data_IF_120396270400
#
_entry.id   IF_120396270400
#
_cell.length_a   1.000
_cell.length_b   1.000
_cell.length_c   1.000
_cell.angle_alpha   90.00
_cell.angle_beta   90.00
_cell.angle_gamma   90.00
#
_symmetry.space_group_name_H-M   'P 1'
#
loop_
_entity.id
_entity.type
_entity.pdbx_description
1 polymer ?
#
# COMPACT_ATOMS: atom_id res chain seq x y z
N UNK A 1 -98.52 47.37 -13.54
CA UNK A 1 -97.31 46.84 -13.28
C UNK A 1 -96.24 47.15 -13.83
N UNK A 2 -95.55 47.81 -12.51
CA UNK A 2 -93.50 48.37 -12.39
C UNK A 2 -92.91 47.12 -13.38
N UNK A 3 -92.50 47.15 -14.02
CA UNK A 3 -90.93 45.95 -14.21
C UNK A 3 -89.93 46.80 -13.74
N UNK A 4 -88.96 46.75 -12.38
CA UNK A 4 -87.87 46.98 -12.28
C UNK A 4 -86.71 46.32 -12.93
N UNK A 5 -85.78 47.13 -13.61
CA UNK A 5 -84.75 47.04 -14.22
C UNK A 5 -83.76 46.66 -13.07
N UNK A 6 -83.13 45.69 -12.95
CA UNK A 6 -81.90 44.79 -12.46
C UNK A 6 -80.47 45.84 -13.20
N UNK A 7 -79.94 46.28 -12.61
CA UNK A 7 -78.31 46.77 -13.32
C UNK A 7 -77.70 45.71 -12.45
N UNK A 8 -76.89 44.98 -12.93
CA UNK A 8 -75.53 44.28 -12.16
C UNK A 8 -74.35 45.39 -12.11
N UNK A 9 -74.07 45.90 -11.44
CA UNK A 9 -73.00 46.92 -10.82
C UNK A 9 -71.88 45.10 -10.79
N UNK A 10 -71.68 45.30 -11.89
CA UNK A 10 -69.97 43.92 -11.84
C UNK A 10 -68.91 44.45 -10.83
N UNK A 11 -68.32 43.51 -9.48
CA UNK A 11 -67.96 44.14 -8.94
C UNK A 11 -66.16 43.64 -9.12
N UNK A 12 -65.73 45.33 -9.57
CA UNK A 12 -64.59 44.96 -10.71
C UNK A 12 -63.30 45.00 -9.35
N UNK A 13 -63.21 45.21 -7.83
CA UNK A 13 -62.91 45.46 -6.71
C UNK A 13 -62.56 44.06 -6.32
N UNK A 14 -63.70 43.05 -6.71
CA UNK A 14 -63.40 41.26 -6.59
C UNK A 14 -62.48 40.84 -7.78
N UNK A 15 -62.50 41.41 -8.77
CA UNK A 15 -61.63 41.15 -9.85
C UNK A 15 -59.76 41.59 -10.00
N UNK A 16 -59.96 42.71 -9.52
CA UNK A 16 -58.69 43.65 -8.73
C UNK A 16 -58.06 42.75 -8.02
N UNK A 17 -58.61 42.43 -6.71
CA UNK A 17 -57.91 41.71 -5.97
C UNK A 17 -57.65 40.44 -6.20
N UNK A 18 -58.45 39.73 -6.36
CA UNK A 18 -58.24 38.25 -7.18
C UNK A 18 -57.06 38.54 -8.05
N UNK A 19 -56.69 39.37 -8.97
CA UNK A 19 -55.57 40.02 -10.19
C UNK A 19 -54.17 40.39 -9.26
N UNK A 20 -54.35 40.30 -8.09
CA UNK A 20 -53.18 40.97 -7.25
C UNK A 20 -52.71 39.62 -6.06
N UNK A 21 -53.60 39.26 -6.12
CA UNK A 21 -53.25 38.00 -5.08
C UNK A 21 -52.72 36.70 -6.19
N UNK A 22 -53.41 37.04 -7.57
CA UNK A 22 -53.32 35.93 -8.43
C UNK A 22 -51.28 36.12 -8.85
N UNK A 23 -51.26 37.49 -8.99
CA UNK A 23 -49.70 37.83 -9.30
C UNK A 23 -48.98 38.18 -8.76
N UNK A 24 -49.01 38.15 -7.16
CA UNK A 24 -48.23 38.23 -6.12
C UNK A 24 -48.13 36.77 -5.71
N UNK A 25 -48.97 36.00 -5.92
CA UNK A 25 -48.30 34.23 -6.08
C UNK A 25 -47.75 33.76 -6.44
N UNK A 26 -47.67 34.35 -8.07
CA UNK A 26 -46.93 34.04 -8.96
C UNK A 26 -45.32 34.61 -8.90
N UNK A 27 -45.71 35.32 -8.61
CA UNK A 27 -44.16 36.16 -8.13
C UNK A 27 -43.55 35.82 -6.99
N UNK A 28 -44.29 34.89 -6.02
CA UNK A 28 -43.49 34.24 -4.94
C UNK A 28 -42.98 32.88 -5.46
N UNK A 29 -44.27 31.87 -6.06
CA UNK A 29 -43.46 30.83 -6.36
C UNK A 29 -42.12 31.40 -7.40
N UNK A 30 -42.25 32.17 -8.47
CA UNK A 30 -41.00 32.38 -9.10
C UNK A 30 -39.77 32.92 -8.35
N UNK A 31 -39.79 33.29 -7.12
CA UNK A 31 -38.76 33.62 -6.55
C UNK A 31 -38.60 32.21 -5.30
N UNK A 32 -39.69 31.59 -4.94
CA UNK A 32 -39.40 30.79 -4.17
C UNK A 32 -38.64 29.34 -5.12
N UNK A 33 -39.13 29.06 -6.07
CA UNK A 33 -38.40 28.51 -7.25
C UNK A 33 -36.87 28.43 -7.65
N UNK A 34 -36.81 30.08 -7.98
CA UNK A 34 -35.50 30.89 -8.36
C UNK A 34 -34.48 30.44 -6.61
N UNK A 35 -34.75 30.52 -5.64
CA UNK A 35 -34.04 30.29 -4.59
C UNK A 35 -34.09 28.68 -4.17
N UNK A 36 -34.89 27.76 -4.47
CA UNK A 36 -34.54 26.92 -4.17
C UNK A 36 -33.51 26.02 -5.30
N UNK A 37 -33.50 26.80 -6.65
CA UNK A 37 -32.36 26.64 -7.50
C UNK A 37 -31.64 27.09 -7.48
N UNK A 38 -31.20 28.07 -6.87
CA UNK A 38 -29.70 28.49 -6.03
C UNK A 38 -29.04 28.13 -5.11
N UNK A 39 -30.21 27.95 -4.16
CA UNK A 39 -29.47 27.26 -2.72
C UNK A 39 -29.25 25.31 -3.24
N UNK A 40 -29.54 25.00 -4.51
CA UNK A 40 -29.05 23.42 -5.00
C UNK A 40 -27.70 24.11 -5.95
N UNK A 41 -27.39 25.11 -6.19
CA UNK A 41 -26.29 25.93 -7.23
C UNK A 41 -25.15 26.54 -6.07
N UNK A 42 -25.48 26.21 -4.62
CA UNK A 42 -24.57 27.04 -3.63
C UNK A 42 -23.41 25.43 -3.66
N UNK A 43 -22.59 25.55 -4.25
CA UNK A 43 -21.09 24.85 -4.26
C UNK A 43 -21.48 23.63 -3.94
N UNK A 44 -20.26 22.55 -4.35
CA UNK A 44 -19.87 21.68 -4.14
C UNK A 44 -20.57 20.93 -2.61
N UNK A 45 -20.46 20.07 -2.44
CA UNK A 45 -20.52 19.13 -0.62
C UNK A 45 -19.54 20.51 0.24
N UNK A 46 -19.66 21.31 0.67
CA UNK A 46 -18.91 22.09 2.13
C UNK A 46 -18.89 20.87 3.00
N UNK A 47 -17.90 19.81 2.61
CA UNK A 47 -17.28 18.84 4.05
C UNK A 47 -16.38 18.90 3.53
N UNK A 48 -15.49 19.72 5.04
CA UNK A 48 -14.47 19.64 5.19
C UNK A 48 -13.47 18.46 5.03
N UNK A 49 -13.77 17.49 4.93
CA UNK A 49 -13.06 15.86 4.97
C UNK A 49 -12.60 16.39 3.35
N UNK A 50 -14.00 15.95 2.71
CA UNK A 50 -13.81 15.65 1.31
C UNK A 50 -12.58 16.91 0.13
N UNK A 51 -13.06 18.01 1.11
CA UNK A 51 -12.19 19.31 0.42
C UNK A 51 -10.54 19.28 0.61
N UNK A 52 -10.28 18.70 1.44
CA UNK A 52 -8.97 17.73 2.35
C UNK A 52 -8.86 16.72 1.67
N UNK A 53 -9.61 15.96 0.94
CA UNK A 53 -9.12 14.67 0.28
C UNK A 53 -8.72 14.99 -0.80
N UNK A 54 -9.67 16.05 -1.72
CA UNK A 54 -9.30 16.21 -3.15
C UNK A 54 -7.92 17.49 -3.09
N UNK A 55 -7.70 17.97 -2.32
CA UNK A 55 -6.69 18.87 -2.05
C UNK A 55 -5.10 17.66 -1.54
N UNK A 56 -5.43 16.79 -0.75
CA UNK A 56 -4.26 15.60 -1.12
C UNK A 56 -3.86 14.91 -1.98
N UNK A 57 -4.89 14.34 -2.75
CA UNK A 57 -4.28 13.95 -3.80
C UNK A 57 -4.26 15.07 -4.95
N UNK A 58 -4.76 15.99 -4.99
CA UNK A 58 -4.43 16.81 -6.37
C UNK A 58 -2.90 17.56 -6.20
N UNK A 59 -2.49 17.25 -4.47
CA UNK A 59 -1.37 18.31 -4.39
C UNK A 59 -0.14 17.13 -4.17
N UNK A 60 -0.57 16.52 -4.15
CA UNK A 60 0.27 14.92 -3.78
C UNK A 60 0.69 14.33 -5.16
N UNK A 61 -0.24 14.27 -6.09
CA UNK A 61 0.38 13.76 -7.80
C UNK A 61 1.00 15.22 -8.06
N UNK A 62 0.87 16.02 -8.14
CA UNK A 62 1.33 17.56 -8.30
C UNK A 62 2.76 17.57 -8.01
N UNK A 63 3.02 17.41 -6.47
CA UNK A 63 4.54 17.09 -6.13
C UNK A 63 5.34 15.39 -6.28
N UNK A 64 4.54 15.11 -7.34
CA UNK A 64 5.11 13.23 -7.35
C UNK A 64 5.42 13.77 -9.23
N UNK A 65 4.56 14.53 -9.81
CA UNK A 65 4.75 14.56 -11.07
C UNK A 65 5.46 16.11 -11.52
N UNK A 66 6.10 17.29 -10.76
CA UNK A 66 6.36 18.41 -10.77
C UNK A 66 8.04 18.35 -11.45
N UNK A 67 8.63 17.21 -10.48
CA UNK A 67 10.06 17.40 -10.65
C UNK A 67 10.87 15.99 -10.21
N UNK A 68 11.68 16.04 -10.03
CA UNK A 68 12.79 15.09 -9.73
C UNK A 68 12.50 14.25 -8.04
N UNK A 69 11.88 15.22 -7.12
CA UNK A 69 11.92 15.09 -5.97
C UNK A 69 13.00 15.19 -5.06
N UNK A 70 13.00 14.74 -3.77
CA UNK A 70 14.07 15.16 -3.20
C UNK A 70 14.31 14.47 -1.46
N UNK A 71 15.53 13.99 -1.71
CA UNK A 71 15.23 13.31 -0.32
C UNK A 71 16.85 13.84 0.85
N UNK A 72 16.73 13.48 2.07
CA UNK A 72 17.08 14.14 3.40
C UNK A 72 17.62 12.73 4.01
N UNK A 73 18.49 12.63 3.88
CA UNK A 73 19.06 11.36 4.89
C UNK A 73 18.82 11.71 6.44
N UNK A 74 18.89 10.38 7.24
CA UNK A 74 19.34 10.68 7.85
C UNK A 74 21.04 10.24 9.35
N UNK A 75 21.12 11.57 9.72
CA UNK A 75 22.71 11.01 10.47
C UNK A 75 22.23 11.99 11.68
N UNK A 76 22.10 11.68 12.93
CA UNK A 76 22.11 11.90 13.95
C UNK A 76 20.66 12.77 14.28
N UNK A 77 19.90 13.00 13.15
CA UNK A 77 19.14 13.54 12.71
C UNK A 77 18.89 13.89 10.99
N UNK A 78 18.21 15.20 11.00
CA UNK A 78 18.21 15.06 9.16
C UNK A 78 18.98 15.85 8.71
N UNK A 79 19.69 15.57 8.00
CA UNK A 79 21.06 15.99 7.15
C UNK A 79 20.81 16.55 6.08
N UNK A 80 20.54 18.01 6.60
CA UNK A 80 19.55 19.19 5.13
C UNK A 80 21.25 18.86 4.14
N UNK A 81 22.23 19.06 4.48
CA UNK A 81 23.89 19.37 3.78
C UNK A 81 23.38 18.00 2.98
N UNK A 82 23.55 16.80 3.16
CA UNK A 82 23.58 15.64 2.39
C UNK A 82 22.12 15.34 0.93
N UNK A 83 21.26 16.10 1.76
CA UNK A 83 20.16 16.14 0.96
C UNK A 83 20.44 16.10 -1.00
N UNK A 84 19.70 15.41 -1.48
CA UNK A 84 19.51 14.96 -2.82
C UNK A 84 18.29 14.91 -3.66
N UNK A 85 18.38 15.31 -4.87
CA UNK A 85 17.49 14.82 -5.74
C UNK A 85 17.61 13.26 -6.10
N UNK A 86 18.45 12.43 -6.21
CA UNK A 86 18.72 10.96 -6.37
C UNK A 86 18.12 10.22 -5.41
N UNK A 87 16.98 10.45 -5.25
CA UNK A 87 16.53 9.71 -4.07
C UNK A 87 16.39 8.33 -4.34
N UNK A 88 16.18 8.01 -5.73
CA UNK A 88 16.05 6.10 -6.52
C UNK A 88 17.19 5.66 -6.05
N UNK A 89 18.64 6.41 -6.21
CA UNK A 89 19.75 5.25 -5.88
C UNK A 89 20.10 5.13 -4.48
N UNK A 90 19.29 5.62 -3.40
CA UNK A 90 18.87 5.20 -2.00
C UNK A 90 18.69 3.84 -1.45
N UNK A 91 19.11 3.22 -0.76
CA UNK A 91 18.33 1.85 -0.35
C UNK A 91 17.03 2.35 0.21
N UNK A 92 16.71 0.84 0.52
CA UNK A 92 15.10 0.98 1.19
C UNK A 92 14.94 1.46 2.74
N UNK A 93 16.28 0.99 3.50
CA UNK A 93 16.43 1.47 5.12
C UNK A 93 16.42 2.82 4.64
N UNK A 94 17.21 3.49 4.08
CA UNK A 94 17.98 4.91 3.90
C UNK A 94 16.75 5.77 4.14
N UNK A 95 16.05 5.65 2.88
CA UNK A 95 14.65 5.96 2.59
C UNK A 95 13.63 6.16 3.75
N UNK A 96 13.58 4.96 4.61
CA UNK A 96 13.12 4.92 5.05
C UNK A 96 12.98 5.90 6.27
N UNK A 97 14.68 5.64 6.78
CA UNK A 97 15.01 6.54 8.38
C UNK A 97 15.37 7.49 7.46
N UNK A 98 14.99 8.27 6.34
CA UNK A 98 15.87 9.76 6.60
C UNK A 98 13.91 10.43 5.83
N UNK A 99 13.63 11.36 5.05
CA UNK A 99 12.67 12.06 4.41
C UNK A 99 12.63 12.21 3.22
N UNK A 100 12.03 11.04 1.98
CA UNK A 100 11.77 11.46 0.79
C UNK A 100 10.64 12.05 0.28
N UNK A 101 10.76 13.17 -0.56
CA UNK A 101 9.52 13.63 -1.68
C UNK A 101 10.10 12.79 -3.21
N UNK A 102 8.92 11.92 -3.40
CA UNK A 102 9.12 10.84 -4.44
C UNK A 102 8.80 12.27 -5.86
N UNK A 103 9.69 12.33 -6.55
CA UNK A 103 9.13 13.01 -7.61
C UNK A 103 9.63 12.30 -9.09
N UNK A 104 9.03 11.90 -10.01
CA UNK A 104 8.84 10.86 -11.04
C UNK A 104 9.58 11.18 -12.07
N UNK A 105 9.88 12.97 -12.34
CA UNK A 105 10.11 13.45 -13.48
C UNK A 105 11.68 14.06 -13.86
N UNK A 106 12.28 13.37 -14.70
CA UNK A 106 13.71 14.25 -15.53
C UNK A 106 13.52 14.61 -16.43
N UNK A 107 14.22 16.09 -16.56
CA UNK A 107 14.14 16.67 -17.80
C UNK A 107 12.77 16.69 -18.56
N UNK A 108 11.60 17.21 -18.27
CA UNK A 108 10.44 17.01 -18.39
C UNK A 108 9.97 15.45 -18.58
N UNK A 109 10.15 14.64 -18.89
CA UNK A 109 10.10 13.11 -19.23
C UNK A 109 9.83 12.48 -17.69
N UNK A 110 8.77 11.57 -18.03
CA UNK A 110 8.76 10.64 -16.55
C UNK A 110 10.52 9.80 -16.45
N UNK A 111 10.80 9.28 -15.63
CA UNK A 111 12.15 8.42 -15.50
C UNK A 111 11.75 7.07 -15.15
N UNK A 112 12.22 6.56 -15.45
CA UNK A 112 12.13 4.71 -15.40
C UNK A 112 12.35 4.12 -14.28
N UNK A 113 13.75 4.88 -14.12
CA UNK A 113 14.47 4.43 -12.95
C UNK A 113 13.91 4.96 -11.48
N UNK A 114 13.00 6.16 -11.28
CA UNK A 114 12.70 6.80 -10.42
C UNK A 114 11.34 5.55 -10.44
N UNK A 115 10.69 5.92 -11.22
CA UNK A 115 9.69 4.28 -10.78
C UNK A 115 9.73 3.25 -10.24
N UNK A 116 10.96 2.39 -10.94
CA UNK A 116 11.41 0.98 -10.53
C UNK A 116 11.92 1.60 -8.98
N UNK A 117 12.60 2.26 -8.67
CA UNK A 117 12.94 3.14 -7.10
C UNK A 117 11.75 3.17 -6.18
N UNK A 118 10.53 3.40 -6.42
CA UNK A 118 9.44 3.44 -5.77
C UNK A 118 9.06 1.84 -4.96
N UNK A 119 9.86 0.96 -5.81
CA UNK A 119 9.83 -0.19 -5.09
C UNK A 119 10.76 -0.23 -3.64
N UNK A 120 11.63 0.97 -3.66
CA UNK A 120 12.14 0.49 -2.16
C UNK A 120 11.87 1.90 -0.74
N UNK A 121 10.65 2.56 -1.68
CA UNK A 121 9.61 3.68 -0.70
C UNK A 121 8.54 2.87 -0.20
N UNK A 122 8.68 2.93 1.13
CA UNK A 122 7.26 2.64 1.99
C UNK A 122 6.31 3.09 1.66
N UNK A 123 4.85 2.87 1.52
CA UNK A 123 4.07 3.41 1.60
C UNK A 123 3.21 5.07 2.47
N UNK A 124 3.99 4.51 3.66
CA UNK A 124 4.54 5.85 4.90
C UNK A 124 4.98 6.57 4.55
N UNK A 125 6.35 6.16 3.81
CA UNK A 125 7.31 7.00 3.43
C UNK A 125 7.06 8.13 2.05
N UNK A 126 6.62 7.56 1.21
CA UNK A 126 5.98 8.00 0.08
C UNK A 126 4.11 9.18 0.63
N UNK A 127 3.75 8.68 1.47
CA UNK A 127 2.45 9.83 2.23
C UNK A 127 2.94 10.51 3.14
N UNK A 128 3.96 10.35 3.63
CA UNK A 128 4.76 11.61 4.52
C UNK A 128 5.00 12.81 3.37
N UNK A 129 6.01 12.19 2.40
CA UNK A 129 6.81 13.00 1.82
C UNK A 129 5.77 13.74 0.68
N UNK A 130 4.54 13.34 0.10
CA UNK A 130 3.83 14.02 -0.18
C UNK A 130 2.90 14.86 0.40
N UNK A 131 2.81 14.65 1.65
CA UNK A 131 2.77 15.45 2.84
C UNK A 131 0.87 15.33 3.00
N UNK A 132 0.65 13.95 2.92
CA UNK A 132 -0.48 13.57 3.49
C UNK A 132 -0.74 13.84 5.04
N UNK A 133 -1.98 13.73 5.69
CA UNK A 133 -2.27 13.60 6.91
C UNK A 133 -2.16 12.11 7.01
N UNK A 134 -1.56 11.87 8.93
CA UNK A 134 -1.05 10.51 9.55
C UNK A 134 -2.23 9.51 9.52
N UNK A 135 -3.34 10.06 8.79
CA UNK A 135 -4.97 9.29 9.04
C UNK A 135 -5.26 8.84 7.81
N UNK A 136 -4.32 9.32 6.56
CA UNK A 136 -4.59 8.90 5.28
C UNK A 136 -4.06 8.11 4.70
N UNK A 137 -4.44 7.20 3.81
CA UNK A 137 -3.86 6.70 3.25
C UNK A 137 -3.96 6.47 1.50
N UNK A 138 -2.74 6.42 0.69
CA UNK A 138 -3.06 6.26 -0.89
C UNK A 138 -2.85 4.69 -1.20
N UNK A 139 -3.41 4.78 -2.57
CA UNK A 139 -3.14 4.11 -3.74
C UNK A 139 -2.16 4.51 -4.98
N UNK A 140 -1.18 4.38 -5.79
CA UNK A 140 -0.69 5.11 -6.83
C UNK A 140 -0.23 3.82 -7.69
N UNK A 141 -1.17 4.01 -8.91
CA UNK A 141 -0.96 3.00 -10.28
C UNK A 141 -0.63 3.99 -11.04
N UNK A 142 0.79 3.77 -11.81
CA UNK A 142 1.38 4.04 -13.46
C UNK A 142 1.71 2.77 -14.26
N UNK A 143 0.82 3.42 -15.32
CA UNK A 143 0.62 2.21 -16.46
C UNK A 143 0.84 2.77 -17.56
N UNK A 144 1.13 1.98 -19.12
CA UNK A 144 0.85 2.50 -20.50
C UNK A 144 -0.34 2.24 -20.72
N UNK A 145 -0.83 3.22 -21.69
CA UNK A 145 -2.24 3.83 -21.74
C UNK A 145 -2.06 3.69 -24.02
N UNK A 146 -0.85 3.48 -23.86
CA UNK A 146 -0.98 3.56 -25.41
C UNK A 146 0.58 3.21 -26.05
N UNK A 147 1.01 2.46 -26.56
CA UNK A 147 2.56 2.35 -27.07
C UNK A 147 2.46 1.92 -28.98
N UNK A 148 3.59 1.92 -29.49
CA UNK A 148 3.57 1.29 -30.94
C UNK A 148 4.11 -0.17 -30.47
N UNK A 149 4.51 -0.82 -29.33
CA UNK A 149 4.34 -1.99 -29.20
C UNK A 149 3.36 -2.81 -28.54
N UNK A 150 2.73 -3.80 -28.76
CA UNK A 150 1.54 -4.18 -28.63
C UNK A 150 1.60 -5.08 -27.04
N UNK A 151 3.09 -5.10 -26.58
CA UNK A 151 3.48 -5.91 -25.62
C UNK A 151 3.58 -5.36 -24.11
N UNK A 152 3.55 -3.93 -24.43
CA UNK A 152 3.70 -2.94 -23.55
C UNK A 152 2.27 -2.06 -23.25
N UNK A 153 1.18 -2.21 -24.52
CA UNK A 153 -0.19 -1.50 -24.03
C UNK A 153 -1.20 -2.25 -22.67
N UNK A 154 -1.04 -1.41 -21.72
CA UNK A 154 -1.46 -2.32 -20.60
C UNK A 154 -0.48 -2.60 -19.71
N UNK A 155 0.80 -2.56 -19.83
CA UNK A 155 1.51 -2.71 -18.70
C UNK A 155 1.65 -1.91 -17.25
N UNK A 156 1.29 -2.62 -16.45
CA UNK A 156 1.50 -1.88 -14.84
C UNK A 156 3.19 -1.74 -14.44
N UNK A 157 3.65 -0.89 -14.53
CA UNK A 157 4.82 0.07 -14.32
C UNK A 157 5.19 -0.38 -12.39
N UNK A 158 3.98 0.25 -12.20
CA UNK A 158 3.85 0.68 -10.55
C UNK A 158 2.45 0.46 -10.29
N UNK A 159 1.92 -0.47 -9.28
CA UNK A 159 0.74 -0.67 -8.67
C UNK A 159 0.66 -0.58 -7.41
N UNK A 160 0.74 -0.16 -6.26
CA UNK A 160 1.21 -0.07 -5.18
C UNK A 160 0.03 0.45 -3.88
N UNK A 161 -0.10 0.33 -2.80
CA UNK A 161 -0.84 0.90 -2.01
C UNK A 161 -2.10 0.12 -1.26
N UNK A 162 -2.60 1.19 -0.28
CA UNK A 162 -3.63 0.77 0.18
C UNK A 162 -5.31 0.70 -0.48
N UNK A 163 -5.69 -0.72 -0.52
CA UNK A 163 -6.69 -0.79 -1.17
C UNK A 163 -7.99 0.03 -1.05
N UNK A 164 -8.68 0.99 -2.00
CA UNK A 164 -9.96 1.65 -2.16
C UNK A 164 -11.06 0.91 -1.19
N UNK A 165 -11.15 -0.63 -1.05
CA UNK A 165 -11.86 -1.14 -0.35
C UNK A 165 -12.28 -0.90 0.73
N UNK A 166 -11.25 -0.91 1.57
CA UNK A 166 -11.34 -0.38 2.94
C UNK A 166 -10.71 0.59 3.42
N UNK A 167 -11.64 1.70 2.85
CA UNK A 167 -11.78 2.69 3.60
C UNK A 167 -12.84 3.64 3.36
N UNK A 168 -13.79 5.01 4.07
CA UNK A 168 -14.86 5.19 3.70
C UNK A 168 -15.05 6.10 2.66
N UNK A 169 -14.12 6.87 2.45
CA UNK A 169 -14.16 7.83 1.67
C UNK A 169 -13.51 7.99 1.15
N UNK A 170 -13.08 8.24 -0.26
CA UNK A 170 -11.43 8.43 -1.77
C UNK A 170 -11.59 9.48 -2.33
N UNK A 171 -10.17 10.31 -2.51
CA UNK A 171 -10.77 11.06 -4.06
C UNK A 171 -9.18 10.78 -5.05
N UNK A 172 -9.32 10.92 -6.16
CA UNK A 172 -8.67 10.42 -7.10
C UNK A 172 -7.91 11.53 -8.09
N UNK A 173 -7.14 11.72 -8.39
CA UNK A 173 -5.90 12.44 -9.09
C UNK A 173 -5.44 12.08 -10.02
N UNK A 174 -5.70 12.19 -11.33
CA UNK A 174 -4.50 11.86 -12.44
C UNK A 174 -4.05 12.54 -13.84
N UNK A 175 -2.79 12.23 -14.11
CA UNK A 175 -1.98 12.96 -15.44
C UNK A 175 -1.35 12.12 -15.91
N UNK A 176 -1.79 12.51 -17.47
CA UNK A 176 -1.38 11.33 -18.74
C UNK A 176 0.58 12.36 -19.26
N UNK A 177 1.08 11.25 -19.68
CA UNK A 177 2.39 11.97 -20.07
C UNK A 177 2.13 11.51 -21.85
N UNK A 178 2.68 11.95 -22.43
CA UNK A 178 3.31 11.52 -24.01
C UNK A 178 4.45 11.69 -24.11
N UNK A 179 5.32 10.74 -23.92
CA UNK A 179 6.82 10.35 -24.62
C UNK A 179 7.20 8.76 -25.14
N UNK A 180 8.28 9.40 -26.26
CA UNK A 180 8.93 8.43 -27.04
C UNK A 180 8.34 7.14 -27.48
N UNK A 181 6.81 8.09 -28.28
CA UNK A 181 5.80 7.01 -28.59
C UNK A 181 4.76 6.44 -27.94
N UNK A 182 5.06 6.47 -26.39
CA UNK A 182 4.18 6.22 -25.38
C UNK A 182 3.00 6.86 -24.85
N UNK A 183 1.98 6.59 -24.71
CA UNK A 183 0.86 7.15 -23.76
C UNK A 183 1.04 6.63 -22.24
N UNK A 184 1.49 7.36 -21.17
CA UNK A 184 1.43 7.02 -19.56
C UNK A 184 0.43 7.66 -19.24
N UNK A 185 -0.07 6.75 -18.04
CA UNK A 185 -1.17 7.41 -17.20
C UNK A 185 -0.61 7.26 -15.61
N UNK A 186 -0.13 8.32 -14.66
CA UNK A 186 0.09 8.56 -13.19
C UNK A 186 -1.58 8.48 -12.74
N UNK A 187 -1.67 7.59 -11.86
CA UNK A 187 -3.04 7.81 -10.77
C UNK A 187 -2.65 7.53 -10.10
N UNK A 188 -3.18 8.74 -8.59
CA UNK A 188 -2.78 8.72 -7.42
C UNK A 188 -4.74 9.01 -6.60
N UNK A 189 -4.76 7.73 -5.79
CA UNK A 189 -5.74 7.35 -4.79
C UNK A 189 -5.33 7.78 -3.81
N UNK A 190 -5.87 8.82 -3.15
CA UNK A 190 -6.25 9.00 -1.61
C UNK A 190 -7.53 8.88 -0.67
N UNK A 191 -7.34 7.75 0.32
CA UNK A 191 -7.91 7.44 1.12
C UNK A 191 -8.25 8.11 2.55
N UNK A 192 -9.25 8.55 2.70
CA UNK A 192 -9.89 8.79 4.85
C UNK A 192 -9.25 7.52 5.40
N UNK A 193 -8.15 7.05 5.65
CA UNK A 193 -7.85 5.79 6.39
C UNK A 193 -7.88 4.54 5.40
N UNK A 194 -7.99 3.25 5.84
CA UNK A 194 -7.82 2.36 5.11
C UNK A 194 -6.91 1.22 6.29
N UNK A 195 -7.17 -0.08 5.70
CA UNK A 195 -6.38 -1.24 6.54
C UNK A 195 -5.13 -1.46 5.31
N UNK A 196 -4.05 -0.95 5.89
CA UNK A 196 -2.86 -1.32 5.10
C UNK A 196 -2.97 -2.66 4.67
N UNK A 197 -2.05 -3.40 3.37
CA UNK A 197 -2.12 -4.59 3.03
C UNK A 197 -1.04 -4.84 3.05
N UNK A 198 -0.28 -4.65 4.09
CA UNK A 198 1.17 -5.28 4.57
C UNK A 198 1.51 -6.94 4.07
N UNK A 199 0.78 -7.26 3.16
CA UNK A 199 1.39 -8.69 3.05
C UNK A 199 2.46 -8.85 2.93
N UNK A 200 3.67 -10.18 3.62
CA UNK A 200 4.82 -10.93 3.30
C UNK A 200 4.14 -12.07 3.51
N UNK A 201 5.29 -13.36 2.17
CA UNK A 201 4.97 -14.60 2.42
C UNK A 201 6.07 -15.27 2.42
N UNK A 202 5.90 -16.34 3.40
CA UNK A 202 7.43 -17.04 3.23
C UNK A 202 6.78 -18.21 2.23
N UNK A 203 8.00 -18.51 1.67
CA UNK A 203 7.99 -19.03 0.52
C UNK A 203 9.02 -20.65 0.26
N UNK A 204 9.81 -20.30 0.99
CA UNK A 204 10.39 -21.62 1.68
C UNK A 204 11.08 -21.21 3.19
N UNK A 205 11.65 -22.63 3.86
CA UNK A 205 11.97 -23.24 5.06
C UNK A 205 13.00 -24.19 5.29
N UNK A 206 14.05 -23.91 5.70
CA UNK A 206 15.19 -24.58 5.75
C UNK A 206 15.09 -24.94 7.38
N UNK A 207 14.81 -25.73 7.83
CA UNK A 207 14.83 -26.16 9.80
C UNK A 207 15.90 -27.09 9.86
N UNK A 208 16.36 -27.80 8.92
CA UNK A 208 16.93 -29.27 9.28
C UNK A 208 18.45 -28.96 8.23
N UNK A 209 19.34 -28.14 8.11
CA UNK A 209 20.10 -28.23 7.15
C UNK A 209 21.29 -29.11 6.78
N UNK A 210 21.72 -29.89 5.74
CA UNK A 210 22.64 -30.68 5.32
C UNK A 210 24.23 -30.10 5.60
N UNK A 211 24.99 -31.00 6.50
CA UNK A 211 26.29 -30.93 6.59
C UNK A 211 27.17 -29.40 7.17
N UNK A 212 25.58 -28.96 8.62
CA UNK A 212 26.34 -28.13 9.56
C UNK A 212 25.73 -26.77 8.73
N UNK A 213 25.15 -26.59 7.99
CA UNK A 213 24.81 -25.50 7.39
C UNK A 213 23.87 -24.34 8.36
N UNK A 214 23.48 -23.15 7.96
CA UNK A 214 22.60 -22.43 8.70
C UNK A 214 21.40 -22.92 8.68
N UNK A 215 20.19 -22.37 9.37
CA UNK A 215 18.44 -22.57 9.37
C UNK A 215 18.27 -21.34 8.29
N UNK A 216 17.15 -21.08 7.79
CA UNK A 216 16.95 -20.42 6.93
C UNK A 216 15.33 -20.27 6.37
N UNK A 217 14.83 -19.09 6.61
CA UNK A 217 13.48 -18.94 6.17
C UNK A 217 13.46 -17.95 5.06
N UNK A 218 12.92 -17.91 4.02
CA UNK A 218 12.50 -17.03 2.81
C UNK A 218 11.21 -16.49 3.10
N UNK A 219 11.33 -14.72 2.47
CA UNK A 219 10.08 -14.06 2.84
C UNK A 219 10.29 -13.34 1.12
N UNK A 220 9.09 -13.24 0.58
CA UNK A 220 8.78 -12.74 -0.70
C UNK A 220 8.08 -11.38 0.29
N UNK A 221 7.99 -10.09 -0.85
CA UNK A 221 7.01 -9.14 -0.90
C UNK A 221 6.46 -8.71 -2.01
N UNK A 222 5.19 -9.34 -1.70
CA UNK A 222 4.68 -9.55 -3.35
C UNK A 222 3.90 -8.14 -3.48
N UNK A 223 4.36 -7.20 -2.90
CA UNK A 223 3.42 -5.74 -2.85
C UNK A 223 4.20 -4.76 -3.46
N UNK A 224 3.96 -4.04 -4.43
CA UNK A 224 4.77 -2.79 -4.77
C UNK A 224 5.65 -1.61 -4.19
N UNK A 225 4.98 -1.90 -2.56
CA UNK A 225 5.81 -0.86 -1.92
C UNK A 225 6.60 -1.57 -1.09
N UNK A 226 7.59 -1.06 -0.64
CA UNK A 226 8.34 -1.58 0.80
C UNK A 226 8.08 -1.84 1.83
N UNK A 227 7.84 -2.54 2.51
CA UNK A 227 7.09 -3.15 3.88
C UNK A 227 8.40 -2.76 5.11
N UNK A 228 8.30 -2.21 5.92
CA UNK A 228 8.88 -1.99 6.94
C UNK A 228 8.61 -3.38 7.89
N UNK A 229 9.65 -3.81 8.48
CA UNK A 229 9.59 -4.87 9.59
C UNK A 229 9.34 -4.72 11.24
N UNK A 230 9.44 -3.26 11.26
CA UNK A 230 8.94 -2.80 12.42
C UNK A 230 7.50 -3.23 13.06
N UNK A 231 7.37 -4.15 13.55
CA UNK A 231 5.69 -4.71 14.32
C UNK A 231 5.80 -6.14 13.84
N UNK A 232 6.76 -6.47 12.82
CA UNK A 232 6.59 -8.27 12.39
C UNK A 232 6.76 -9.07 13.75
N UNK A 233 6.97 -9.90 13.62
CA UNK A 233 7.46 -10.99 14.42
C UNK A 233 7.35 -12.32 13.49
N UNK A 234 8.45 -13.34 14.11
CA UNK A 234 8.64 -14.77 14.32
C UNK A 234 8.02 -15.37 15.35
N UNK A 235 7.23 -15.84 15.03
CA UNK A 235 7.01 -17.07 16.56
C UNK A 235 7.28 -18.23 16.06
N UNK A 236 8.17 -19.40 16.93
CA UNK A 236 8.21 -20.57 16.47
C UNK A 236 7.62 -21.35 18.08
N UNK A 237 7.34 -22.32 17.61
CA UNK A 237 6.78 -23.43 18.82
C UNK A 237 6.93 -25.17 18.26
N UNK A 238 7.95 -25.50 19.28
CA UNK A 238 7.90 -27.13 19.99
C UNK A 238 7.36 -27.94 20.74
N UNK A 239 6.65 -28.31 20.93
CA UNK A 239 6.12 -28.97 21.99
C UNK A 239 5.91 -28.32 23.46
N UNK A 240 6.90 -28.39 24.53
CA UNK A 240 6.84 -27.23 25.64
C UNK A 240 7.92 -25.74 25.20
N UNK A 241 8.58 -25.80 24.29
CA UNK A 241 9.21 -24.63 23.90
C UNK A 241 8.63 -23.31 23.01
N UNK A 242 8.88 -22.10 23.16
CA UNK A 242 8.43 -21.59 22.58
C UNK A 242 9.52 -20.16 21.92
N UNK A 243 9.77 -19.75 20.81
CA UNK A 243 10.73 -18.61 20.94
C UNK A 243 9.94 -17.69 20.22
N UNK A 244 10.37 -16.23 20.56
CA UNK A 244 9.45 -15.50 19.42
C UNK A 244 10.72 -14.60 19.13
N UNK A 245 10.75 -13.61 18.28
CA UNK A 245 11.55 -12.51 17.71
C UNK A 245 10.83 -11.82 17.12
N UNK A 246 10.45 -10.29 17.91
CA UNK A 246 10.03 -8.97 17.01
C UNK A 246 11.37 -8.48 16.38
N UNK A 247 11.16 -8.25 15.24
CA UNK A 247 11.70 -7.49 14.25
C UNK A 247 11.36 -5.96 14.65
N UNK A 248 12.52 -5.19 14.79
CA UNK A 248 12.20 -3.71 15.40
C UNK A 248 12.70 -2.73 14.45
N UNK A 249 13.59 -3.24 13.45
CA UNK A 249 13.93 -2.21 12.37
C UNK A 249 13.96 -3.14 10.93
N UNK A 250 14.28 -2.45 10.09
CA UNK A 250 14.78 -2.82 8.71
C UNK A 250 13.56 -2.74 7.81
N UNK A 251 13.83 -2.92 6.06
CA UNK A 251 13.31 -2.85 5.47
C UNK A 251 12.88 -3.96 3.95
N UNK A 252 11.95 -4.72 3.80
CA UNK A 252 12.15 -5.72 2.77
C UNK A 252 11.48 -4.54 1.35
N UNK A 253 12.01 -4.56 0.21
CA UNK A 253 11.66 -3.73 -0.76
C UNK A 253 10.51 -4.67 -1.28
N UNK A 254 9.78 -4.22 -2.18
CA UNK A 254 8.46 -4.40 -3.13
C UNK A 254 8.98 -4.85 -4.02
N UNK A 255 8.20 -5.98 -4.54
CA UNK A 255 8.63 -7.50 -5.30
C UNK A 255 9.83 -7.86 -5.13
N UNK A 256 10.34 -8.21 -3.68
CA UNK A 256 11.76 -8.46 -3.42
C UNK A 256 11.82 -10.09 -2.67
N UNK A 257 12.78 -10.64 -2.40
CA UNK A 257 13.13 -11.80 -2.12
C UNK A 257 13.98 -11.23 -0.92
N UNK A 258 13.77 -11.98 0.33
CA UNK A 258 14.55 -11.51 1.63
C UNK A 258 15.20 -13.04 2.24
N UNK A 259 15.79 -13.25 2.61
CA UNK A 259 16.40 -14.71 3.22
C UNK A 259 16.95 -14.25 4.59
N UNK A 260 16.48 -14.70 5.89
CA UNK A 260 16.64 -14.90 6.87
C UNK A 260 17.45 -15.77 7.45
N UNK A 261 18.82 -15.89 7.75
CA UNK A 261 19.56 -17.05 7.97
C UNK A 261 20.47 -17.03 9.29
N UNK A 262 20.61 -18.10 9.95
CA UNK A 262 21.20 -18.20 11.06
C UNK A 262 22.66 -17.83 10.74
N UNK A 263 23.05 -18.50 9.58
CA UNK A 263 24.54 -17.26 9.53
C UNK A 263 24.91 -16.51 7.90
N UNK A 264 25.25 -15.64 7.64
CA UNK A 264 24.62 -14.95 6.56
C UNK A 264 25.80 -14.93 6.20
N UNK A 265 27.31 -15.34 6.50
CA UNK A 265 28.30 -15.92 5.85
C UNK A 265 28.88 -16.81 5.25
N UNK A 266 28.25 -18.16 5.62
CA UNK A 266 28.01 -19.24 5.08
C UNK A 266 26.69 -19.73 4.11
N UNK A 267 25.33 -18.88 3.96
CA UNK A 267 24.65 -18.96 3.48
C UNK A 267 24.33 -18.65 1.79
N UNK A 268 23.91 -19.71 1.25
CA UNK A 268 23.91 -19.01 0.20
C UNK A 268 22.82 -18.11 -0.27
N UNK A 269 23.14 -17.21 -0.94
CA UNK A 269 21.69 -16.08 -0.64
C UNK A 269 20.67 -15.95 -2.20
N UNK A 270 21.00 -16.54 -3.51
CA UNK A 270 20.60 -16.61 -4.73
C UNK A 270 20.32 -15.14 -5.31
N UNK A 271 19.36 -14.59 -5.60
CA UNK A 271 18.75 -13.64 -6.28
C UNK A 271 18.27 -12.69 -4.83
N UNK A 272 18.56 -13.09 -3.38
CA UNK A 272 17.92 -12.52 -2.25
C UNK A 272 18.45 -10.73 -2.27
N UNK A 273 17.02 -9.82 -2.55
CA UNK A 273 17.61 -8.45 -2.63
C UNK A 273 17.80 -7.97 -0.87
N UNK A 274 17.43 -8.63 0.30
CA UNK A 274 18.12 -8.71 1.47
C UNK A 274 18.25 -9.99 2.18
N UNK A 275 19.62 -9.61 3.10
CA UNK A 275 19.96 -10.87 4.14
C UNK A 275 19.17 -10.15 5.42
N UNK A 276 19.23 -11.13 6.34
CA UNK A 276 18.81 -10.69 7.68
C UNK A 276 19.19 -11.97 8.59
N UNK A 277 20.32 -11.33 9.40
CA UNK A 277 21.33 -12.07 10.26
C UNK A 277 19.73 -12.63 11.07
N UNK A 278 19.38 -13.55 11.51
CA UNK A 278 18.79 -13.90 12.99
C UNK A 278 19.57 -15.17 13.56
N UNK A 279 20.47 -15.00 13.23
CA UNK A 279 21.13 -16.29 14.64
C UNK A 279 22.23 -15.58 14.98
N UNK A 280 22.64 -14.00 15.04
CA UNK A 280 23.06 -13.30 15.97
C UNK A 280 21.76 -12.44 16.74
N UNK A 281 20.11 -12.54 16.41
CA UNK A 281 18.93 -12.79 17.47
C UNK A 281 18.63 -13.96 18.01
N UNK A 282 19.35 -14.87 18.15
CA UNK A 282 19.35 -16.31 18.47
C UNK A 282 18.23 -16.90 18.23
N UNK A 283 17.02 -16.75 16.93
CA UNK A 283 16.17 -17.39 16.50
C UNK A 283 16.46 -18.13 15.58
N UNK A 284 17.27 -18.79 14.84
CA UNK A 284 17.88 -19.49 13.67
C UNK A 284 18.92 -19.97 14.11
N UNK A 285 19.52 -20.87 13.74
CA UNK A 285 20.34 -22.08 14.13
C UNK A 285 21.82 -22.18 13.01
N UNK A 286 22.78 -22.48 13.69
CA UNK A 286 23.67 -23.04 12.83
C UNK A 286 24.37 -24.14 13.30
N UNK A 287 24.68 -24.89 12.23
CA UNK A 287 25.79 -26.55 12.82
C UNK A 287 24.98 -27.03 13.49
N UNK A 288 25.23 -27.45 14.73
CA UNK A 288 24.91 -28.35 15.71
C UNK A 288 23.96 -27.33 16.48
N UNK A 289 23.40 -26.27 16.49
CA UNK A 289 22.77 -24.96 17.08
C UNK A 289 21.01 -25.33 16.55
N UNK A 290 20.22 -25.81 16.98
CA UNK A 290 18.87 -25.98 15.93
C UNK A 290 18.09 -24.71 16.54
N UNK A 291 17.67 -23.67 15.99
CA UNK A 291 16.53 -22.56 16.24
C UNK A 291 15.36 -23.33 16.32
N UNK A 292 14.99 -23.60 15.35
CA UNK A 292 13.60 -24.24 14.77
C UNK A 292 13.44 -25.50 15.33
N UNK A 293 14.12 -26.77 15.40
CA UNK A 293 13.98 -27.47 16.28
C UNK A 293 13.58 -29.19 14.89
N UNK A 294 14.66 -30.26 14.59
CA UNK A 294 14.32 -30.69 13.77
C UNK A 294 12.79 -31.86 13.84
N UNK A 295 11.99 -31.71 15.03
CA UNK A 295 11.12 -32.73 15.32
C UNK A 295 9.95 -32.67 14.53
N UNK A 296 9.08 -32.16 15.39
CA UNK A 296 7.76 -31.36 15.01
C UNK A 296 7.32 -29.89 15.78
N UNK A 297 7.60 -28.47 14.41
CA UNK A 297 7.48 -27.34 14.83
C UNK A 297 6.28 -26.63 14.26
N UNK A 298 6.08 -25.75 14.62
CA UNK A 298 5.20 -24.57 13.81
C UNK A 298 5.62 -23.05 14.34
N UNK A 299 6.26 -22.71 12.43
CA UNK A 299 6.62 -21.33 12.24
C UNK A 299 5.50 -20.38 11.95
N UNK A 300 5.45 -19.44 12.47
CA UNK A 300 4.56 -18.35 12.11
C UNK A 300 5.01 -17.06 11.97
N UNK A 301 4.86 -16.43 10.71
CA UNK A 301 5.01 -15.10 10.43
C UNK A 301 3.72 -14.14 11.21
N UNK A 302 4.15 -13.31 11.94
CA UNK A 302 3.17 -12.06 12.28
C UNK A 302 2.94 -10.80 11.83
N UNK A 303 1.54 -9.93 11.97
CA UNK A 303 2.61 -8.76 12.39
C UNK A 303 1.38 -7.84 13.16
N UNK A 304 1.68 -7.43 14.06
CA UNK A 304 0.84 -6.16 14.91
C UNK A 304 1.14 -5.05 14.20
N UNK A 305 -0.37 -4.47 14.03
CA UNK A 305 -0.48 -3.21 13.27
C UNK A 305 -0.71 -2.38 14.78
N UNK A 306 0.35 -0.90 14.14
CA UNK A 306 0.99 0.05 15.53
C UNK A 306 -0.22 -0.09 16.49
N UNK A 307 -1.73 0.35 15.95
CA UNK A 307 -2.75 0.44 16.98
C UNK A 307 -3.62 -0.90 17.30
N UNK A 308 -2.80 -1.92 17.15
CA UNK A 308 -3.54 -3.16 17.59
C UNK A 308 -2.46 -3.84 18.83
N UNK A 309 -3.01 -4.59 20.00
CA UNK A 309 -2.59 -4.91 20.87
C UNK A 309 -2.08 -6.56 20.69
N UNK A 310 -2.74 -7.36 19.51
CA UNK A 310 -2.79 -8.33 19.28
C UNK A 310 -2.07 -8.59 18.03
N UNK A 311 -1.41 -9.33 17.91
CA UNK A 311 -0.82 -10.03 16.59
C UNK A 311 -1.44 -10.67 15.90
N UNK A 312 -1.79 -10.61 14.52
CA UNK A 312 -2.16 -11.55 13.70
C UNK A 312 -1.34 -12.09 13.05
N UNK A 313 -2.06 -13.50 13.55
CA UNK A 313 -0.89 -14.61 11.80
C UNK A 313 -1.08 -14.08 10.43
N UNK A 314 0.31 -14.47 9.85
CA UNK A 314 -0.04 -13.66 8.68
C UNK A 314 0.38 -15.03 7.65
N UNK A 315 1.36 -15.90 7.89
CA UNK A 315 1.74 -16.74 7.67
C UNK A 315 1.68 -18.29 8.36
N UNK A 316 1.69 -19.72 8.55
CA UNK A 316 1.75 -20.70 9.06
C UNK A 316 2.56 -21.62 8.81
N UNK A 317 3.37 -22.65 8.74
CA UNK A 317 4.74 -23.65 8.52
C UNK A 317 4.29 -24.45 9.82
N UNK A 318 4.22 -25.56 9.47
CA UNK A 318 4.15 -26.63 10.36
C UNK A 318 5.29 -28.01 9.61
N UNK A 319 5.96 -28.05 9.87
CA UNK A 319 6.41 -30.02 10.30
C UNK A 319 6.16 -30.69 11.32
N UNK A 320 6.57 -32.08 10.70
CA UNK A 320 6.62 -33.51 12.20
C UNK A 320 5.25 -33.48 11.87
N UNK A 321 4.40 -33.28 11.21
CA UNK A 321 2.51 -33.90 10.80
C UNK A 321 2.68 -34.95 9.34
N UNK A 322 1.64 -35.75 9.32
CA UNK A 322 1.67 -36.39 8.05
C UNK A 322 1.78 -35.87 7.03
N UNK A 323 3.22 -36.54 6.16
CA UNK A 323 3.33 -35.92 4.53
C UNK A 323 4.79 -35.18 5.02
N UNK A 324 4.63 -34.59 5.97
CA UNK A 324 5.96 -33.10 6.11
C UNK A 324 7.36 -33.56 7.21
N UNK A 325 7.76 -34.86 7.46
CA UNK A 325 9.04 -35.28 8.11
C UNK A 325 10.27 -35.14 7.88
N UNK A 326 10.52 -34.16 8.29
CA UNK A 326 12.21 -33.54 7.55
C UNK A 326 13.66 -34.72 7.45
N UNK A 327 13.50 -34.74 6.51
CA UNK A 327 14.72 -35.58 6.29
C UNK A 327 16.28 -34.22 6.22
N UNK A 328 17.32 -34.40 6.79
CA UNK A 328 18.21 -33.29 6.97
C UNK A 328 18.94 -33.10 5.27
N UNK A 329 19.00 -31.75 4.86
CA UNK A 329 18.75 -31.36 3.88
C UNK A 329 17.67 -31.17 2.51
N UNK A 330 16.65 -31.45 3.27
CA UNK A 330 15.15 -30.53 2.83
C UNK A 330 14.72 -29.42 2.93
N UNK A 331 13.81 -28.31 2.44
CA UNK A 331 12.95 -27.69 2.69
C UNK A 331 11.80 -27.80 2.67
N UNK A 332 11.08 -27.00 3.05
CA UNK A 332 9.78 -27.04 2.52
C UNK A 332 9.38 -25.85 2.04
N UNK A 333 8.21 -26.37 0.79
CA UNK A 333 8.05 -24.87 -0.24
C UNK A 333 6.50 -24.96 -0.10
N UNK A 334 6.29 -23.40 0.02
CA UNK A 334 4.83 -23.64 -0.26
C UNK A 334 4.15 -23.58 -1.95
N UNK A 335 3.11 -23.71 -1.70
CA UNK A 335 2.65 -24.48 -3.27
C UNK A 335 1.93 -23.28 -3.68
N UNK A 336 1.70 -21.91 -3.09
CA UNK A 336 1.13 -20.27 -3.57
C UNK A 336 -0.47 -20.43 -3.54
N UNK A 337 -0.94 -21.54 -3.05
CA UNK A 337 -2.54 -21.57 -2.42
C UNK A 337 -2.82 -21.17 -0.97
N UNK A 338 -2.84 -21.36 0.14
CA UNK A 338 -2.97 -21.31 1.30
C UNK A 338 -1.48 -20.96 2.08
N UNK A 339 -1.44 -20.20 2.49
CA UNK A 339 -0.72 -19.48 3.50
C UNK A 339 -0.84 -20.24 5.11
N UNK A 340 -1.95 -20.82 5.27
CA UNK A 340 -2.59 -20.71 6.99
C UNK A 340 -2.21 -22.15 7.06
N UNK A 341 -2.96 -23.24 5.96
CA UNK A 341 -2.96 -24.76 5.67
C UNK A 341 -1.11 -25.25 5.59
N UNK A 342 -1.17 -26.29 6.24
CA UNK A 342 -0.04 -27.47 6.32
C UNK A 342 -0.11 -27.88 4.92
N UNK A 343 -1.18 -27.84 4.18
CA UNK A 343 -1.36 -28.50 2.88
C UNK A 343 -0.78 -27.81 1.70
N UNK A 344 -0.43 -26.86 1.88
CA UNK A 344 0.17 -26.11 1.11
C UNK A 344 1.66 -26.39 0.94
N UNK A 345 1.72 -26.94 1.87
CA UNK A 345 3.50 -26.86 1.98
C UNK A 345 3.71 -28.42 1.35
N UNK A 346 5.34 -28.59 0.76
CA UNK A 346 5.84 -29.76 0.26
C UNK A 346 7.40 -29.73 0.91
N UNK A 347 7.93 -30.91 1.08
CA UNK A 347 9.11 -31.17 0.88
C UNK A 347 10.06 -30.93 -0.45
N UNK A 348 11.07 -30.29 -0.22
CA UNK A 348 12.23 -30.19 -1.29
C UNK A 348 13.32 -30.71 -1.04
N UNK A 349 13.80 -31.65 -2.29
CA UNK A 349 15.14 -32.16 -2.18
C UNK A 349 16.23 -31.64 -2.50
N UNK A 350 16.13 -30.63 -3.59
CA UNK A 350 17.15 -29.47 -4.03
C UNK A 350 16.71 -28.33 -3.49
N UNK A 351 16.92 -27.36 -2.24
CA UNK A 351 16.41 -26.34 -1.73
C UNK A 351 17.34 -25.32 -2.67
N UNK A 352 16.49 -24.21 -2.41
CA UNK A 352 17.11 -23.19 -3.46
C UNK A 352 17.04 -21.61 -3.23
N UNK A 353 17.37 -21.44 -1.79
CA UNK A 353 17.77 -20.35 -1.17
C UNK A 353 17.89 -18.98 -1.99
N UNK A 354 16.96 -18.06 -2.12
CA UNK A 354 17.17 -16.94 -2.72
C UNK A 354 16.32 -17.21 -4.28
N UNK A 355 15.97 -17.95 -4.64
CA UNK A 355 15.22 -17.99 -6.19
C UNK A 355 14.03 -18.34 -6.59
N UNK A 356 12.97 -18.21 -5.13
CA UNK A 356 11.54 -17.83 -5.79
C UNK A 356 10.84 -17.15 -6.78
N UNK A 357 10.04 -17.66 -7.51
CA UNK A 357 9.60 -16.99 -8.82
C UNK A 357 8.17 -17.23 -8.75
N UNK A 358 7.10 -16.40 -8.50
CA UNK A 358 5.93 -16.11 -8.20
C UNK A 358 4.85 -16.58 -9.74
#
# INVERSE_FOLDING_TARGET
>A
MRRASLHSERDEGALTAVIEFLSAFTLFLMILTAFLSLAQLQMGSNDPAVDRLDRAASLGLDRLTSGEGWFVPMDEGLDYTNSTADWHLASADALHEGRVQPGLMLHHKLDMHRISALHNVTEDGMAAGLGLDDDMSLHLSIRVLESDDPQRVGLSLFDGGTERGTAPSSSTAYRSFQQDGERYSVVLEVHDGGRKNNILEITEVMVRPSSSGPEWIEIHNPNDFAIALRGWSLNHTSGSVSSNLLLKSGVISGQSLSLLTGDPSSQVVGNASHVLDLGALGFLGVGQIDGLSDGRGLLSLRYTQLDEITPADVVRVEWGVEGLFLVAGQSLVWDGNDRFSSSSWSLEDNPTPGEYEP
#
